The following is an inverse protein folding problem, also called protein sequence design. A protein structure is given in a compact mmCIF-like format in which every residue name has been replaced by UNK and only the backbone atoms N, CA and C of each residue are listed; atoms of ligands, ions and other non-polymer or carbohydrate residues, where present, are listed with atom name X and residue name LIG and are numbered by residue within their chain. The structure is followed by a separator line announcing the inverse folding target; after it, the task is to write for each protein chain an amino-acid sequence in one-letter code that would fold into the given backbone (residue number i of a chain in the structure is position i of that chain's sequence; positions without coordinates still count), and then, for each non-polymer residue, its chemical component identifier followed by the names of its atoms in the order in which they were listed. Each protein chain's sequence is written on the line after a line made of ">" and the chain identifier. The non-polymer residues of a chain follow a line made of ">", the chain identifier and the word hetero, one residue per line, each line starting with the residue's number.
data_IF_411160505758
#
_entry.id   IF_411160505758
#
_cell.length_a   1.000
_cell.length_b   1.000
_cell.length_c   1.000
_cell.angle_alpha   90.00
_cell.angle_beta   90.00
_cell.angle_gamma   90.00
#
_symmetry.space_group_name_H-M   'P 1'
#
loop_
_entity.id
_entity.type
_entity.pdbx_description
1 polymer ?
#
# COMPACT_ATOMS: atom_id res chain seq x y z
N UNK A 1 4.11 17.69 12.32
CA UNK A 1 4.92 16.68 11.98
C UNK A 1 5.74 15.82 12.25
N UNK A 2 5.44 14.61 13.41
CA UNK A 2 6.30 14.19 14.38
C UNK A 2 6.69 12.87 13.27
N UNK A 3 6.66 12.37 12.46
CA UNK A 3 7.41 11.31 11.62
C UNK A 3 8.33 11.47 11.57
N UNK A 4 9.50 10.50 12.49
CA UNK A 4 10.91 10.09 12.27
C UNK A 4 10.92 9.05 11.08
N UNK A 5 11.64 8.83 10.16
CA UNK A 5 12.18 7.57 9.57
C UNK A 5 13.34 7.53 9.37
N UNK A 6 14.20 7.82 10.54
CA UNK A 6 15.50 7.50 9.82
C UNK A 6 16.04 6.35 10.74
N UNK A 7 15.00 5.31 11.52
CA UNK A 7 15.25 4.12 11.96
C UNK A 7 14.03 3.66 11.18
N UNK A 8 13.91 3.62 10.24
CA UNK A 8 12.17 3.07 9.70
C UNK A 8 13.09 1.27 9.04
N UNK A 9 12.07 0.28 9.98
CA UNK A 9 12.89 -0.80 9.56
C UNK A 9 11.10 -1.25 8.86
N UNK A 10 10.95 -2.41 8.10
CA UNK A 10 9.65 -3.47 7.20
C UNK A 10 10.22 -4.59 7.57
N UNK A 11 9.27 -5.27 8.54
CA UNK A 11 9.12 -6.72 8.72
C UNK A 11 8.58 -7.36 7.28
N UNK A 12 9.24 -8.38 6.82
CA UNK A 12 8.80 -8.80 5.67
C UNK A 12 8.89 -10.53 6.12
N UNK A 13 7.56 -11.13 5.97
CA UNK A 13 7.46 -12.76 6.96
C UNK A 13 6.13 -13.55 6.54
N UNK A 14 6.46 -14.24 7.35
CA UNK A 14 5.08 -15.62 6.73
C UNK A 14 5.29 -16.17 6.02
N UNK A 15 4.48 -17.17 5.15
CA UNK A 15 4.99 -17.84 3.89
C UNK A 15 6.05 -18.03 2.53
N UNK A 16 7.15 -17.51 3.50
CA UNK A 16 8.70 -17.17 2.77
C UNK A 16 9.49 -18.25 2.73
N UNK A 17 10.78 -18.35 2.32
CA UNK A 17 11.94 -19.13 2.41
C UNK A 17 12.92 -17.77 3.42
N UNK A 18 12.87 -17.18 2.67
CA UNK A 18 13.77 -15.86 2.95
C UNK A 18 13.12 -14.67 3.47
N UNK A 19 12.75 -14.79 5.25
CA UNK A 19 12.19 -13.61 5.55
C UNK A 19 13.42 -12.66 6.25
N UNK A 20 13.22 -11.50 6.35
CA UNK A 20 14.06 -10.23 6.66
C UNK A 20 13.50 -9.06 7.40
N UNK A 21 14.50 -8.52 7.70
CA UNK A 21 13.51 -6.98 8.38
C UNK A 21 14.87 -6.00 8.01
N UNK A 22 14.71 -4.95 7.15
CA UNK A 22 15.37 -4.41 6.60
C UNK A 22 14.93 -3.13 6.80
N UNK A 23 15.80 -1.79 6.21
CA UNK A 23 15.92 -0.84 6.34
C UNK A 23 15.34 -0.44 4.91
N UNK A 24 15.32 1.17 5.08
CA UNK A 24 15.58 2.06 4.07
C UNK A 24 16.20 1.76 2.74
N UNK A 25 17.43 1.76 3.79
CA UNK A 25 18.98 1.94 2.66
C UNK A 25 19.44 0.48 2.24
N UNK A 26 18.75 -0.69 2.96
CA UNK A 26 18.72 -2.29 2.92
C UNK A 26 18.32 -2.10 1.13
N UNK A 27 17.10 -1.71 1.41
CA UNK A 27 16.01 -1.63 -0.06
C UNK A 27 17.18 -0.83 -0.88
N UNK A 28 17.41 0.41 -1.27
CA UNK A 28 18.23 0.39 -1.99
C UNK A 28 19.10 0.34 -2.32
N UNK A 29 20.19 -0.88 -1.58
CA UNK A 29 20.85 -1.18 -2.00
C UNK A 29 20.54 -2.55 -3.14
N UNK A 30 19.27 -3.19 -2.61
CA UNK A 30 18.78 -4.26 -2.94
C UNK A 30 18.49 -4.34 -4.06
N UNK A 31 17.86 -3.12 -4.29
CA UNK A 31 16.91 -2.80 -5.96
C UNK A 31 17.29 -1.25 -6.43
N UNK A 32 17.44 -1.73 -7.65
CA UNK A 32 17.24 -0.40 -8.33
C UNK A 32 16.14 0.52 -8.71
N UNK A 33 16.38 1.96 -8.01
CA UNK A 33 15.26 2.63 -8.05
C UNK A 33 14.74 3.58 -9.42
N UNK A 34 13.44 3.29 -10.13
CA UNK A 34 13.21 3.80 -11.31
C UNK A 34 11.95 4.65 -11.05
N UNK A 35 11.38 5.47 -12.14
CA UNK A 35 10.81 6.44 -12.02
C UNK A 35 9.45 5.77 -12.73
N UNK A 36 8.72 6.24 -12.33
CA UNK A 36 7.01 5.23 -12.67
C UNK A 36 5.99 6.33 -13.01
N UNK A 37 5.41 6.74 -14.05
CA UNK A 37 4.14 7.84 -14.04
C UNK A 37 2.89 7.07 -14.26
N UNK A 38 2.41 7.33 -13.23
CA UNK A 38 0.90 6.48 -12.89
C UNK A 38 -0.16 7.09 -12.88
N UNK A 39 -1.33 7.11 -13.24
CA UNK A 39 -2.49 7.73 -12.47
C UNK A 39 -3.07 6.99 -11.42
N UNK A 40 -3.03 7.72 -10.37
CA UNK A 40 -4.01 7.53 -9.34
C UNK A 40 -5.09 7.95 -9.15
N UNK A 41 -6.37 7.21 -9.08
CA UNK A 41 -7.91 7.50 -8.78
C UNK A 41 -8.03 6.91 -7.55
N UNK A 42 -8.79 7.94 -6.39
CA UNK A 42 -9.69 7.78 -5.66
C UNK A 42 -11.15 7.57 -5.91
N UNK A 43 -11.16 6.47 -4.96
CA UNK A 43 -12.96 6.13 -4.63
C UNK A 43 -14.00 7.37 -5.08
N UNK A 44 -13.39 8.31 -4.62
CA UNK A 44 -14.30 9.76 -4.12
C UNK A 44 -14.13 10.44 -5.67
N UNK A 45 -13.99 9.26 -6.75
CA UNK A 45 -13.73 10.21 -7.79
C UNK A 45 -13.15 11.19 -8.49
N UNK A 46 -11.82 11.47 -7.98
CA UNK A 46 -10.91 12.13 -8.01
C UNK A 46 -9.45 11.34 -8.32
N UNK A 47 -8.95 12.19 -9.58
CA UNK A 47 -7.79 10.87 -9.97
C UNK A 47 -6.38 12.47 -10.01
N UNK A 48 -5.52 12.25 -10.16
CA UNK A 48 -4.02 13.10 -10.70
C UNK A 48 -2.83 11.80 -11.79
N UNK A 49 -2.28 12.66 -11.96
CA UNK A 49 -1.15 11.83 -12.32
C UNK A 49 0.15 11.88 -11.85
N UNK A 50 0.91 10.96 -11.03
CA UNK A 50 2.13 10.92 -10.38
C UNK A 50 3.26 10.46 -11.02
N UNK A 51 4.36 11.16 -10.70
CA UNK A 51 5.86 10.12 -10.77
C UNK A 51 6.15 9.82 -9.92
N UNK A 52 6.30 8.43 -9.71
CA UNK A 52 6.54 7.52 -8.38
C UNK A 52 8.08 7.24 -8.34
N UNK A 53 8.73 7.07 -7.56
CA UNK A 53 10.18 6.84 -7.31
C UNK A 53 10.42 5.62 -6.59
N UNK A 54 10.70 4.22 -7.05
CA UNK A 54 10.97 3.36 -6.10
C UNK A 54 11.52 1.83 -6.82
N UNK A 55 10.63 1.06 -6.71
CA UNK A 55 10.94 -0.71 -7.36
C UNK A 55 9.64 -1.43 -7.59
N UNK A 56 9.64 -2.49 -8.11
CA UNK A 56 8.79 -3.43 -9.00
C UNK A 56 8.58 -4.06 -7.15
N UNK A 57 7.28 -3.99 -6.99
CA UNK A 57 6.84 -5.22 -5.91
C UNK A 57 7.27 -6.67 -6.29
N UNK A 58 7.13 -7.05 -7.29
CA UNK A 58 7.81 -8.13 -7.99
C UNK A 58 9.07 -9.01 -7.83
N UNK A 59 10.00 -7.67 -7.92
CA UNK A 59 11.40 -7.93 -7.46
C UNK A 59 11.40 -8.24 -5.84
N UNK A 60 10.93 -8.11 -4.67
CA UNK A 60 10.59 -7.75 -3.44
C UNK A 60 10.64 -9.62 -2.82
N UNK A 61 8.87 -9.80 -4.37
CA UNK A 61 8.11 -10.95 -3.96
C UNK A 61 9.68 -11.68 -4.52
N UNK A 62 10.10 -11.81 -5.73
CA UNK A 62 11.31 -13.13 -6.22
C UNK A 62 12.63 -12.97 -4.84
N UNK A 63 12.32 -12.01 -4.26
CA UNK A 63 13.62 -11.87 -3.65
C UNK A 63 13.23 -12.60 -2.08
N UNK A 64 12.42 -12.54 -1.69
CA UNK A 64 12.07 -13.32 -0.73
C UNK A 64 11.24 -15.12 -0.36
N UNK A 65 11.04 -15.61 -2.13
CA UNK A 65 10.64 -16.54 -2.46
C UNK A 65 10.13 -17.14 -1.69
N UNK A 66 8.71 -16.58 -1.91
CA UNK A 66 7.11 -17.36 -1.49
C UNK A 66 7.43 -18.35 -1.19
N UNK A 67 6.80 -19.36 -0.30
CA UNK A 67 5.93 -20.66 -0.25
C UNK A 67 4.80 -21.07 -1.49
N UNK A 68 4.61 -22.53 -1.87
CA UNK A 68 3.02 -22.17 -2.88
C UNK A 68 2.32 -22.45 -2.42
N UNK A 69 2.10 -22.56 -0.87
CA UNK A 69 0.96 -22.35 0.35
C UNK A 69 0.68 -20.65 0.03
N UNK A 70 1.53 -19.79 -0.04
CA UNK A 70 1.11 -18.42 0.02
C UNK A 70 0.06 -17.85 -1.50
N UNK A 71 -0.68 -17.58 -0.87
CA UNK A 71 -1.61 -16.83 -1.93
C UNK A 71 -2.00 -15.43 -1.96
N UNK A 72 -1.52 -14.62 -0.62
CA UNK A 72 -2.04 -13.51 -0.85
C UNK A 72 -0.58 -12.77 0.01
N UNK A 73 -0.37 -11.66 -0.10
CA UNK A 73 0.25 -10.54 0.58
C UNK A 73 -0.72 -9.44 1.63
N UNK A 74 0.24 -9.94 2.71
CA UNK A 74 -1.08 -8.61 4.16
C UNK A 74 0.28 -7.63 4.12
N UNK A 75 -0.50 -5.72 3.97
CA UNK A 75 0.38 -5.24 4.35
C UNK A 75 -0.23 -4.40 5.78
N UNK A 76 0.89 -3.76 6.17
CA UNK A 76 0.29 -3.48 7.21
C UNK A 76 0.73 -1.99 7.57
N UNK A 77 0.71 -0.59 7.67
CA UNK A 77 1.09 0.48 8.30
C UNK A 77 1.54 0.42 10.08
N UNK A 78 2.15 1.58 10.39
CA UNK A 78 2.77 2.00 11.13
C UNK A 78 1.56 2.29 12.24
N UNK A 79 1.40 1.71 13.20
CA UNK A 79 0.53 1.96 14.37
C UNK A 79 1.45 2.72 15.61
N UNK A 80 1.19 3.93 15.49
CA UNK A 80 2.39 4.77 16.56
C UNK A 80 1.46 6.26 16.61
N UNK A 81 0.63 6.34 17.79
CA UNK A 81 0.07 7.68 17.67
C UNK A 81 0.59 8.76 18.45
N UNK A 82 1.91 8.65 18.46
CA UNK A 82 3.18 9.93 18.69
C UNK A 82 3.49 10.45 17.44
N UNK A 83 3.58 9.55 16.47
CA UNK A 83 4.08 10.06 14.85
C UNK A 83 2.42 10.47 14.51
N UNK A 84 1.33 9.54 14.79
CA UNK A 84 0.28 10.27 14.12
C UNK A 84 -0.30 10.12 14.86
N UNK A 85 -0.63 11.99 15.11
CA UNK A 85 -1.73 12.01 16.20
C UNK A 85 -3.45 11.64 15.96
N UNK A 86 -3.46 11.67 14.33
CA UNK A 86 -5.31 11.17 13.97
C UNK A 86 -5.32 9.48 14.81
N UNK A 87 -4.27 8.89 14.94
CA UNK A 87 -4.53 7.72 14.95
C UNK A 87 -5.38 7.60 16.60
N UNK A 88 -5.09 8.85 17.52
CA UNK A 88 -6.10 8.70 18.66
C UNK A 88 -7.05 9.05 18.56
N UNK A 89 -7.91 9.67 17.78
CA UNK A 89 -9.28 9.85 17.66
C UNK A 89 -10.22 9.02 17.19
N UNK A 90 -10.10 7.84 17.98
CA UNK A 90 -10.88 6.65 17.38
C UNK A 90 -12.30 7.20 18.31
N UNK A 91 -12.53 7.93 18.60
CA UNK A 91 -14.10 8.14 18.98
C UNK A 91 -14.47 8.64 17.49
N UNK A 92 -14.08 9.42 16.67
CA UNK A 92 -14.28 10.23 15.55
C UNK A 92 -13.52 9.65 13.91
N UNK A 93 -13.00 8.68 13.90
CA UNK A 93 -12.02 8.29 13.00
C UNK A 93 -13.04 6.98 12.70
N UNK A 94 -13.28 6.86 11.57
CA UNK A 94 -13.74 6.37 10.70
C UNK A 94 -12.70 4.71 10.11
N UNK A 95 -11.53 5.02 11.20
CA UNK A 95 -10.62 3.71 10.15
C UNK A 95 -10.34 3.25 12.00
N UNK A 96 -10.13 1.60 12.26
CA UNK A 96 -9.36 0.96 12.82
C UNK A 96 -7.89 0.73 12.56
N UNK A 97 -6.96 1.25 13.35
CA UNK A 97 -5.42 0.70 13.29
C UNK A 97 -5.20 -0.43 13.82
N UNK A 98 -3.49 -0.94 13.49
CA UNK A 98 -2.72 -0.14 11.98
C UNK A 98 -4.15 -1.04 11.05
N UNK A 99 -3.95 -0.14 9.80
CA UNK A 99 -3.79 0.26 8.62
C UNK A 99 -3.66 -1.10 7.60
N UNK A 100 -4.75 -1.97 7.14
CA UNK A 100 -4.21 -3.22 6.68
C UNK A 100 -4.87 -3.09 5.45
N UNK A 101 -3.94 -3.73 4.38
CA UNK A 101 -4.20 -3.82 2.81
C UNK A 101 -3.77 -5.20 2.63
N UNK A 102 -3.88 -5.73 1.49
CA UNK A 102 -4.12 -7.57 0.95
C UNK A 102 -4.29 -6.91 -0.35
N UNK A 103 -3.08 -7.76 -1.17
CA UNK A 103 -3.33 -8.20 -2.36
C UNK A 103 -3.24 -9.58 -2.71
N UNK A 104 -3.96 -10.19 -4.07
CA UNK A 104 -3.47 -11.70 -4.46
C UNK A 104 -2.04 -11.84 -4.37
N UNK A 105 -1.54 -13.07 -4.88
CA UNK A 105 -0.14 -13.03 -5.25
C UNK A 105 -0.01 -12.64 -7.06
N UNK A 106 -0.72 -13.01 -7.80
CA UNK A 106 -0.53 -12.44 -9.14
C UNK A 106 -0.58 -10.93 -9.63
N UNK A 107 -1.32 -10.40 -8.40
CA UNK A 107 -1.46 -8.90 -7.97
C UNK A 107 -0.40 -8.48 -7.80
N UNK A 108 -0.11 -8.44 -6.59
CA UNK A 108 1.64 -8.70 -6.69
C UNK A 108 2.96 -8.70 -7.55
N UNK A 109 2.94 -10.33 -8.32
CA UNK A 109 3.48 -10.23 -9.09
C UNK A 109 3.32 -9.29 -10.75
N UNK A 110 2.02 -8.75 -10.87
CA UNK A 110 2.02 -7.76 -11.74
C UNK A 110 3.07 -6.58 -11.98
N UNK A 111 3.41 -6.48 -13.24
CA UNK A 111 4.56 -5.52 -13.31
C UNK A 111 4.18 -4.30 -12.86
N UNK A 112 3.19 -3.75 -12.77
CA UNK A 112 2.86 -2.22 -12.53
C UNK A 112 2.57 -2.17 -10.78
N UNK A 113 2.39 -3.17 -10.65
CA UNK A 113 2.90 -3.15 -8.75
C UNK A 113 4.02 -2.75 -8.25
N UNK A 114 4.05 -1.83 -7.34
CA UNK A 114 5.19 -0.51 -7.55
C UNK A 114 5.19 -0.59 -5.49
N UNK A 115 6.42 -0.47 -5.24
CA UNK A 115 6.71 -0.15 -3.94
C UNK A 115 7.54 1.11 -4.35
N UNK A 116 6.60 2.87 -3.84
CA UNK A 116 7.49 3.70 -3.88
C UNK A 116 7.99 4.33 -2.65
N UNK A 117 9.48 4.62 -2.72
CA UNK A 117 10.14 5.70 -1.48
C UNK A 117 10.06 7.55 -1.77
N UNK A 118 9.50 7.56 -3.35
CA UNK A 118 10.08 8.89 -3.54
C UNK A 118 8.75 9.32 -4.54
N UNK A 119 8.62 10.38 -4.75
CA UNK A 119 8.08 10.93 -5.77
C UNK A 119 8.54 12.42 -6.58
N UNK A 120 7.99 12.88 -8.07
CA UNK A 120 8.82 14.02 -8.55
C UNK A 120 10.44 14.12 -8.15
N UNK A 121 10.75 12.87 -8.26
CA UNK A 121 12.46 12.82 -8.28
C UNK A 121 12.87 12.80 -6.41
N UNK A 122 12.02 13.18 -5.39
CA UNK A 122 12.40 13.49 -3.93
C UNK A 122 12.20 12.39 -2.93
N UNK A 123 12.71 12.75 -2.41
CA UNK A 123 12.25 11.69 -1.35
C UNK A 123 10.72 11.68 -0.43
N UNK A 124 9.65 10.69 -0.14
CA UNK A 124 8.92 11.01 0.07
C UNK A 124 8.47 11.50 0.79
N UNK A 125 7.00 12.98 0.86
CA UNK A 125 6.84 13.62 1.97
C UNK A 125 5.81 12.73 2.74
N UNK A 126 5.97 12.88 3.73
CA UNK A 126 5.13 12.31 5.06
C UNK A 126 3.73 12.10 5.12
N UNK A 127 2.89 13.03 4.17
CA UNK A 127 1.34 12.94 4.34
C UNK A 127 1.32 12.03 2.88
N UNK A 128 2.11 11.86 1.59
CA UNK A 128 2.07 11.17 1.00
C UNK A 128 2.46 9.74 1.17
N UNK A 129 2.95 9.13 2.76
CA UNK A 129 2.90 7.63 3.09
C UNK A 129 4.12 7.41 2.77
N UNK A 130 5.64 8.83 3.36
CA UNK A 130 6.33 8.12 3.47
C UNK A 130 6.50 6.94 4.94
N UNK A 131 8.13 6.38 4.73
CA UNK A 131 9.07 6.56 3.85
C UNK A 131 8.93 5.40 2.44
N UNK A 132 7.57 4.44 2.56
CA UNK A 132 7.09 3.72 1.80
C UNK A 132 5.95 3.61 1.73
N UNK A 133 5.62 3.30 0.25
CA UNK A 133 4.52 3.14 0.32
C UNK A 133 3.93 2.08 -1.10
N UNK A 134 2.33 1.57 -1.23
CA UNK A 134 2.44 0.72 -2.62
C UNK A 134 1.49 1.60 -3.37
N UNK A 135 1.78 1.09 -4.65
CA UNK A 135 1.23 1.80 -5.32
C UNK A 135 0.75 0.52 -7.07
N UNK A 136 -0.60 0.73 -6.57
CA UNK A 136 -1.20 -0.48 -7.46
C UNK A 136 -2.30 0.54 -8.75
N UNK A 137 -1.97 0.77 -9.49
CA UNK A 137 -2.81 2.21 -10.41
C UNK A 137 -4.06 1.59 -11.06
N UNK A 138 -3.91 0.13 -11.40
CA UNK A 138 -5.79 -0.13 -11.68
C UNK A 138 -6.78 -0.57 -10.48
N UNK A 139 -6.39 -0.25 -8.94
CA UNK A 139 -6.81 0.16 -8.01
C UNK A 139 -7.13 1.03 -7.88
N UNK A 140 -8.45 1.49 -6.58
CA UNK A 140 -8.63 2.86 -6.19
C UNK A 140 -7.45 2.96 -4.85
N UNK A 141 -7.59 4.28 -4.36
CA UNK A 141 -6.34 4.51 -4.49
C UNK A 141 -6.08 4.35 -2.54
N UNK A 142 -7.23 3.56 -2.12
CA UNK A 142 -7.40 3.43 -0.69
C UNK A 142 -6.22 1.49 -0.73
N UNK A 143 -6.12 1.34 -1.52
CA UNK A 143 -5.41 -0.57 -1.89
C UNK A 143 -4.13 -0.35 -2.18
N UNK A 144 -3.31 1.36 -2.17
CA UNK A 144 -2.27 1.68 -2.39
C UNK A 144 -1.35 2.35 -0.78
N UNK A 145 -1.85 1.06 0.53
CA UNK A 145 -1.41 1.66 1.91
C UNK A 145 0.06 2.25 2.12
N UNK A 146 -0.10 3.23 2.87
CA UNK A 146 1.03 3.96 2.95
C UNK A 146 2.08 3.56 4.43
N UNK A 147 2.99 4.42 4.32
CA UNK A 147 3.58 4.14 6.15
C UNK A 147 3.90 2.70 6.25
N UNK A 148 4.13 1.90 5.35
CA UNK A 148 4.70 0.60 5.50
C UNK A 148 5.50 0.32 6.34
N UNK A 149 5.55 -0.91 7.63
CA UNK A 149 5.83 -1.57 8.20
C UNK A 149 5.89 -2.79 8.28
N UNK A 150 5.46 -3.87 7.84
CA UNK A 150 5.08 -5.04 8.20
C UNK A 150 4.51 -5.57 6.43
N UNK A 151 5.33 -6.94 6.00
CA UNK A 151 4.81 -7.51 4.75
C UNK A 151 4.64 -8.58 5.08
N UNK A 152 3.46 -9.54 4.86
CA UNK A 152 3.57 -10.99 5.16
C UNK A 152 2.65 -11.57 4.35
N UNK A 153 3.50 -12.77 3.66
CA UNK A 153 3.10 -13.54 3.24
C UNK A 153 1.91 -14.67 3.62
N UNK A 154 0.75 -15.35 3.11
CA UNK A 154 -0.53 -15.86 3.62
C UNK A 154 -0.76 -16.60 3.44
N UNK A 155 -1.53 -17.41 3.35
CA UNK A 155 -2.71 -18.64 2.84
C UNK A 155 -4.26 -18.34 2.67
N UNK A 156 -4.74 -17.17 3.57
CA UNK A 156 -6.01 -16.98 3.67
C UNK A 156 -6.14 -15.26 3.23
N UNK A 157 -6.90 -15.21 2.43
CA UNK A 157 -7.45 -13.55 2.39
C UNK A 157 -7.54 -12.64 3.24
N UNK A 158 -6.69 -11.79 3.27
CA UNK A 158 -7.01 -10.48 4.28
C UNK A 158 -7.34 -10.06 4.81
N UNK A 159 -8.54 -9.78 5.83
CA UNK A 159 -9.24 -8.50 5.71
C UNK A 159 -8.88 -7.27 5.78
N UNK A 160 -9.14 -6.39 5.12
CA UNK A 160 -8.90 -5.11 5.08
C UNK A 160 -9.14 -4.46 5.56
N UNK A 161 -8.79 -3.08 5.84
CA UNK A 161 -9.35 -1.89 6.96
C UNK A 161 -10.65 -1.44 6.37
N UNK A 162 -10.75 -0.90 5.11
CA UNK A 162 -12.31 -0.51 4.68
C UNK A 162 -13.04 -1.66 4.63
N UNK A 163 -13.06 -2.94 4.62
CA UNK A 163 -14.25 -4.03 4.73
C UNK A 163 -14.57 -4.40 6.06
N UNK A 164 -13.32 -3.85 7.09
CA UNK A 164 -14.18 -3.94 8.74
C UNK A 164 -14.94 -3.38 8.91
N UNK A 165 -14.64 -1.70 7.99
CA UNK A 165 -15.31 -0.47 8.67
C UNK A 165 -16.72 -0.62 8.04
N UNK A 166 -16.80 -1.15 6.43
CA UNK A 166 -18.29 -1.10 6.05
C UNK A 166 -17.90 -2.04 4.57
N UNK A 167 -18.45 -3.24 4.77
CA UNK A 167 -18.55 -4.60 3.42
C UNK A 167 -19.33 -4.26 2.79
N UNK A 168 -20.58 -3.12 2.62
CA UNK A 168 -21.01 -3.07 1.99
C UNK A 168 -20.73 -2.39 0.65
N UNK A 169 -19.63 -1.67 0.97
CA UNK A 169 -19.12 -0.06 0.18
C UNK A 169 -18.12 -0.82 -0.65
N UNK A 170 -17.23 -1.26 0.50
CA UNK A 170 -15.45 -1.88 0.07
C UNK A 170 -15.23 -3.06 0.16
N UNK A 171 -15.04 -3.45 -0.73
CA UNK A 171 -14.21 -5.21 -1.45
C UNK A 171 -12.91 -4.99 -1.37
N UNK A 172 -12.53 -6.17 -1.65
CA UNK A 172 -11.00 -6.68 -0.97
C UNK A 172 -10.01 -6.02 -2.53
N UNK A 173 -10.69 -6.58 -3.87
CA UNK A 173 -10.29 -5.75 -4.77
C UNK A 173 -10.53 -4.54 -5.17
N UNK A 174 -11.31 -3.99 -5.16
CA UNK A 174 -11.40 -2.37 -5.30
C UNK A 174 -10.85 -1.92 -6.57
N UNK A 175 -10.61 -2.76 -7.67
CA UNK A 175 -10.03 -2.38 -9.15
C UNK A 175 -11.22 -0.92 -9.70
N UNK A 176 -10.58 -0.25 -10.32
CA UNK A 176 -11.29 0.55 -10.98
C UNK A 176 -12.39 0.84 -12.00
N UNK A 177 -13.50 0.78 -11.47
CA UNK A 177 -14.35 0.65 -12.92
C UNK A 177 -15.45 1.82 -12.80
N UNK A 178 -15.34 2.49 -13.74
CA UNK A 178 -16.22 3.57 -13.69
C UNK A 178 -17.21 3.49 -13.87
N UNK A 179 -17.97 2.05 -14.48
CA UNK A 179 -19.33 1.92 -14.76
C UNK A 179 -20.13 1.18 -13.43
N UNK A 180 -19.40 1.49 -12.24
CA UNK A 180 -20.04 0.65 -11.07
C UNK A 180 -19.63 1.80 -10.09
N UNK A 181 -21.02 2.40 -9.84
CA UNK A 181 -21.11 3.58 -8.58
C UNK A 181 -20.90 3.12 -7.48
N UNK A 182 -20.18 3.87 -6.68
CA UNK A 182 -20.09 3.40 -5.13
C UNK A 182 -21.51 3.97 -4.89
N UNK A 183 -22.33 3.28 -3.63
CA UNK A 183 -23.35 3.44 -3.29
C UNK A 183 -23.96 4.85 -3.02
N UNK A 184 -22.83 5.91 -2.36
CA UNK A 184 -23.70 7.13 -2.09
C UNK A 184 -22.93 8.27 -3.53
N UNK A 185 -22.19 8.01 -4.40
CA UNK A 185 -21.98 8.79 -5.34
C UNK A 185 -21.53 7.77 -6.56
N UNK A 186 -21.80 8.70 -7.90
CA UNK A 186 -21.42 8.06 -9.37
C UNK A 186 -19.79 8.07 -9.66
N UNK A 187 -19.20 7.61 -9.96
CA UNK A 187 -18.05 7.23 -10.77
C UNK A 187 -17.93 7.39 -12.38
N UNK A 188 -19.01 7.75 -13.20
CA UNK A 188 -18.98 7.84 -14.04
C UNK A 188 -18.58 9.24 -14.27
N UNK A 189 -18.01 9.92 -14.12
CA UNK A 189 -17.01 11.40 -13.56
C UNK A 189 -16.72 11.71 -12.87
N UNK A 190 -15.06 11.88 -13.33
CA UNK A 190 -14.20 12.18 -12.06
C UNK A 190 -13.31 13.91 -11.99
N UNK A 191 -13.01 14.40 -11.66
CA UNK A 191 -11.89 15.80 -11.08
C UNK A 191 -10.57 15.17 -11.93
N UNK A 192 -10.05 16.37 -11.90
CA UNK A 192 -8.61 15.83 -12.01
C UNK A 192 -7.72 17.15 -11.42
#
# INVERSE_FOLDING_TARGET
>A
HTLNTDNWTITIDGLVENPMKVTLDDLSKMFSLEERIYRFRCVEAWSMVVPWNGFSLASLVKKVKPLSSAKYIRFETLEDSSMFPDQKRGRFGVISYPYVEGLRMDEAMNELSFLATGLYGEIMPKQNGAPIRLVVPWKYGFKSIKSIVKISFVDKEPLNTWQKENENEYGFYANVNPNVDHPRWSHKKERV
#
